data_IF_399674808408
#
_entry.id   IF_399674808408
#
_cell.length_a   1.000
_cell.length_b   1.000
_cell.length_c   1.000
_cell.angle_alpha   90.00
_cell.angle_beta   90.00
_cell.angle_gamma   90.00
#
_symmetry.space_group_name_H-M   'P 1'
#
loop_
_entity.id
_entity.type
_entity.pdbx_description
1 polymer ?
#
# COMPACT_ATOMS: atom_id res chain seq x y z
N UNK A 1 66.21 -30.55 -24.41
CA UNK A 1 66.07 -29.93 -23.05
C UNK A 1 65.36 -29.10 -23.53
N UNK A 2 63.89 -29.12 -23.90
CA UNK A 2 62.75 -27.80 -23.91
C UNK A 2 61.42 -28.63 -24.44
N UNK A 3 60.63 -29.48 -23.36
CA UNK A 3 59.46 -29.79 -23.32
C UNK A 3 58.41 -28.72 -23.22
N UNK A 4 57.95 -27.43 -24.12
CA UNK A 4 57.00 -27.25 -24.12
C UNK A 4 55.62 -27.91 -23.61
N UNK A 5 55.49 -27.77 -21.87
CA UNK A 5 53.79 -27.87 -21.44
C UNK A 5 52.79 -27.05 -22.08
N UNK A 6 52.02 -27.83 -22.70
CA UNK A 6 50.61 -26.85 -23.14
C UNK A 6 49.75 -26.65 -22.50
N UNK A 7 49.70 -25.27 -21.97
CA UNK A 7 49.09 -25.05 -20.80
C UNK A 7 47.36 -24.54 -21.69
N UNK A 8 46.48 -26.14 -21.96
CA UNK A 8 45.34 -25.79 -22.50
C UNK A 8 44.55 -26.20 -21.78
N UNK A 9 44.41 -26.81 -20.29
CA UNK A 9 43.69 -27.58 -19.96
C UNK A 9 43.44 -27.49 -17.94
N UNK A 10 43.97 -26.19 -18.06
CA UNK A 10 43.75 -25.59 -16.18
C UNK A 10 42.14 -25.32 -16.90
N UNK A 11 41.37 -25.74 -16.16
CA UNK A 11 40.21 -25.00 -16.09
C UNK A 11 40.18 -24.11 -14.86
N UNK A 12 39.39 -22.81 -15.46
CA UNK A 12 39.50 -21.27 -15.11
C UNK A 12 38.15 -21.28 -14.19
N UNK A 13 38.42 -21.89 -12.73
CA UNK A 13 37.62 -22.06 -11.90
C UNK A 13 36.75 -20.95 -11.70
N UNK A 14 37.35 -19.56 -11.06
CA UNK A 14 36.90 -18.00 -10.97
C UNK A 14 36.45 -17.35 -11.91
N UNK A 15 36.39 -18.13 -13.41
CA UNK A 15 35.39 -17.32 -14.47
C UNK A 15 34.35 -17.94 -14.63
N UNK A 16 34.73 -19.59 -14.15
CA UNK A 16 33.12 -20.40 -14.18
C UNK A 16 31.90 -19.78 -13.35
N UNK A 17 32.82 -19.80 -12.05
CA UNK A 17 31.97 -19.15 -10.68
C UNK A 17 31.25 -17.88 -10.97
N UNK A 18 31.83 -16.61 -12.21
CA UNK A 18 31.61 -15.75 -11.99
C UNK A 18 30.63 -16.22 -13.18
N UNK A 19 30.60 -16.46 -14.64
CA UNK A 19 29.46 -16.73 -15.07
C UNK A 19 28.18 -17.54 -14.43
N UNK A 20 28.55 -18.55 -13.53
CA UNK A 20 27.27 -19.13 -13.16
C UNK A 20 27.06 -18.03 -12.13
N UNK A 21 27.30 -17.44 -11.31
CA UNK A 21 26.98 -16.32 -10.30
C UNK A 21 26.09 -15.33 -10.95
N UNK A 22 26.79 -14.50 -11.82
CA UNK A 22 25.91 -13.63 -12.71
C UNK A 22 24.32 -14.39 -13.16
N UNK A 23 24.86 -15.23 -14.33
CA UNK A 23 23.32 -16.19 -14.52
C UNK A 23 22.59 -16.92 -13.32
N UNK A 24 22.77 -16.78 -12.28
CA UNK A 24 21.70 -17.38 -11.24
C UNK A 24 21.30 -16.18 -10.53
N UNK A 25 21.82 -15.03 -10.48
CA UNK A 25 21.48 -13.38 -10.04
C UNK A 25 20.87 -13.04 -11.18
N UNK A 26 20.88 -13.00 -12.28
CA UNK A 26 19.78 -12.22 -13.39
C UNK A 26 18.56 -13.65 -13.20
N UNK A 27 18.84 -14.70 -13.27
CA UNK A 27 17.79 -15.43 -13.55
C UNK A 27 16.71 -15.63 -12.26
N UNK A 28 16.86 -15.31 -11.09
CA UNK A 28 16.69 -14.60 -10.37
C UNK A 28 15.96 -13.43 -9.71
N UNK A 29 16.26 -12.70 -9.94
CA UNK A 29 15.79 -11.26 -10.44
C UNK A 29 14.71 -11.04 -11.30
N UNK A 30 15.07 -11.57 -12.92
CA UNK A 30 13.93 -11.92 -13.47
C UNK A 30 12.76 -12.69 -12.82
N UNK A 31 12.74 -13.95 -12.33
CA UNK A 31 11.88 -14.79 -11.80
C UNK A 31 11.16 -13.75 -10.79
N UNK A 32 11.85 -13.21 -10.07
CA UNK A 32 10.84 -12.17 -9.05
C UNK A 32 10.38 -11.01 -9.80
N UNK A 33 10.83 -10.16 -10.81
CA UNK A 33 10.38 -9.14 -11.66
C UNK A 33 8.90 -10.10 -12.44
N UNK A 34 8.92 -11.24 -12.98
CA UNK A 34 7.73 -11.90 -13.52
C UNK A 34 7.09 -11.92 -12.62
N UNK A 35 7.28 -12.74 -11.28
CA UNK A 35 6.14 -12.96 -10.22
C UNK A 35 5.40 -11.60 -9.89
N UNK A 36 6.45 -10.41 -9.31
CA UNK A 36 5.65 -9.44 -9.01
C UNK A 36 4.35 -8.34 -9.18
N UNK A 37 4.23 -8.37 -10.69
CA UNK A 37 3.05 -7.97 -11.23
C UNK A 37 1.51 -8.52 -10.86
N UNK A 38 2.09 -10.47 -10.32
CA UNK A 38 0.96 -11.11 -10.23
C UNK A 38 -0.01 -10.38 -8.16
N UNK A 39 1.37 -10.57 -7.89
CA UNK A 39 1.15 -10.35 -6.65
C UNK A 39 0.46 -8.88 -6.27
N UNK A 40 1.10 -7.94 -7.52
CA UNK A 40 0.36 -6.48 -7.25
C UNK A 40 -0.59 -6.53 -7.66
N UNK A 41 -1.53 -7.23 -8.38
CA UNK A 41 -2.41 -7.83 -9.42
C UNK A 41 -3.97 -7.93 -8.34
N UNK A 42 -3.00 -8.82 -7.25
CA UNK A 42 -4.08 -8.66 -5.73
C UNK A 42 -3.77 -7.37 -4.81
N UNK A 43 -3.43 -6.45 -4.96
CA UNK A 43 -3.72 -5.02 -4.55
C UNK A 43 -4.75 -4.02 -5.03
N UNK A 44 -5.67 -3.35 -4.26
CA UNK A 44 -6.65 -2.69 -4.63
C UNK A 44 -6.33 -1.93 -6.22
N UNK A 45 -7.31 -2.24 -7.54
CA UNK A 45 -6.82 -1.64 -8.04
C UNK A 45 -7.16 0.21 -8.41
N UNK A 46 -6.78 0.51 -8.89
CA UNK A 46 -6.90 2.01 -9.78
C UNK A 46 -7.95 2.39 -9.44
N UNK A 47 -9.23 1.97 -9.58
CA UNK A 47 -10.36 2.32 -9.74
C UNK A 47 -10.97 2.43 -8.32
N UNK A 48 -10.67 1.73 -7.27
CA UNK A 48 -10.82 1.44 -6.18
C UNK A 48 -9.99 2.59 -5.10
N UNK A 49 -8.92 2.55 -5.51
CA UNK A 49 -8.10 3.93 -5.13
C UNK A 49 -8.62 5.13 -5.76
N UNK A 50 -8.82 5.62 -7.10
CA UNK A 50 -10.10 6.76 -6.88
C UNK A 50 -11.41 6.67 -6.69
N UNK A 51 -11.58 5.93 -5.35
CA UNK A 51 -12.44 6.08 -4.50
C UNK A 51 -12.52 6.40 -3.00
N UNK A 52 -10.78 7.15 -3.59
CA UNK A 52 -10.46 7.70 -1.83
C UNK A 52 -11.12 8.96 -1.06
N UNK A 53 -11.51 9.67 -2.41
CA UNK A 53 -11.94 10.99 -2.00
C UNK A 53 -13.50 11.04 -2.11
N UNK A 54 -14.51 11.64 -1.62
CA UNK A 54 -15.70 12.05 -2.46
C UNK A 54 -16.34 13.51 -1.71
N UNK A 55 -16.38 13.94 -2.47
CA UNK A 55 -16.88 15.59 -2.33
C UNK A 55 -18.37 15.46 -2.08
N UNK A 56 -18.68 15.82 -0.60
CA UNK A 56 -19.75 16.15 -0.37
C UNK A 56 -20.27 17.81 -0.18
N UNK A 57 -21.02 18.17 -1.08
CA UNK A 57 -22.10 19.42 -0.79
C UNK A 57 -22.22 19.51 0.62
N UNK A 58 -22.03 20.71 1.19
CA UNK A 58 -22.04 21.17 2.45
C UNK A 58 -23.07 22.36 2.82
N UNK A 59 -23.68 22.88 1.43
CA UNK A 59 -24.63 23.54 1.63
C UNK A 59 -25.88 23.59 1.93
N UNK A 60 -26.16 22.12 1.44
CA UNK A 60 -27.83 21.31 1.13
C UNK A 60 -28.24 21.15 2.63
N UNK A 61 -26.78 20.85 3.49
CA UNK A 61 -26.76 20.54 4.86
C UNK A 61 -27.72 21.52 5.82
N UNK A 62 -28.54 21.88 5.94
CA UNK A 62 -29.12 22.55 7.00
C UNK A 62 -28.66 22.06 8.61
N UNK A 63 -28.85 23.57 9.43
CA UNK A 63 -28.49 23.23 10.73
C UNK A 63 -29.53 22.16 11.56
N UNK A 64 -29.05 20.81 12.22
CA UNK A 64 -29.25 20.24 12.80
C UNK A 64 -29.60 18.70 12.23
N UNK A 65 -29.64 18.86 10.55
CA UNK A 65 -30.00 17.91 10.02
C UNK A 65 -28.78 16.97 9.70
N UNK A 66 -28.79 15.29 9.29
CA UNK A 66 -27.92 14.60 8.80
C UNK A 66 -27.94 14.03 7.94
N UNK A 67 -26.78 14.01 7.28
CA UNK A 67 -26.49 13.57 5.52
C UNK A 67 -26.12 12.32 5.71
N UNK A 68 -26.63 11.51 5.58
CA UNK A 68 -26.01 9.60 5.40
C UNK A 68 -25.52 9.33 3.76
N UNK A 69 -23.98 9.25 3.48
CA UNK A 69 -23.08 9.46 2.64
C UNK A 69 -22.32 7.85 2.33
N UNK A 70 -22.25 7.29 1.51
CA UNK A 70 -21.58 5.67 0.99
C UNK A 70 -20.57 6.65 0.73
N UNK A 71 -19.45 6.09 1.23
CA UNK A 71 -18.19 5.89 1.17
C UNK A 71 -17.35 4.85 1.39
N UNK A 72 -16.48 4.26 -0.01
CA UNK A 72 -16.13 2.81 -0.19
C UNK A 72 -16.82 1.77 0.67
N UNK A 73 -17.76 1.61 0.41
CA UNK A 73 -19.11 0.40 0.65
C UNK A 73 -19.60 0.96 2.54
N UNK A 74 -18.99 1.80 3.09
CA UNK A 74 -18.92 2.14 4.59
C UNK A 74 -20.19 3.34 4.38
N UNK A 75 -20.78 3.48 5.36
CA UNK A 75 -21.93 4.68 5.91
C UNK A 75 -21.32 5.61 6.43
N UNK A 76 -21.12 6.84 5.79
CA UNK A 76 -20.08 7.85 6.27
C UNK A 76 -21.70 8.96 6.83
N UNK A 77 -21.86 9.38 8.08
CA UNK A 77 -22.28 10.29 8.56
C UNK A 77 -21.92 11.91 8.73
N UNK A 78 -22.61 13.07 8.12
CA UNK A 78 -21.90 14.16 7.97
C UNK A 78 -23.54 15.03 8.84
N UNK A 79 -23.20 15.38 10.26
CA UNK A 79 -24.02 16.46 10.94
C UNK A 79 -23.17 17.96 10.82
N UNK A 80 -24.40 18.48 10.72
CA UNK A 80 -24.70 19.95 10.91
C UNK A 80 -24.97 20.16 12.18
N UNK A 81 -23.66 20.26 13.17
CA UNK A 81 -24.41 20.32 14.61
C UNK A 81 -25.02 21.64 15.12
N UNK A 82 -25.76 21.50 15.91
CA UNK A 82 -26.13 23.31 16.20
C UNK A 82 -25.15 23.67 17.47
N UNK A 83 -25.36 25.18 17.79
CA UNK A 83 -24.76 25.32 19.06
C UNK A 83 -24.93 24.77 19.95
N UNK A 84 -25.95 24.63 20.07
CA UNK A 84 -26.67 23.86 21.96
C UNK A 84 -26.10 21.93 22.03
N UNK A 85 -25.85 21.83 20.93
CA UNK A 85 -25.52 20.08 20.71
C UNK A 85 -23.71 20.38 20.87
N UNK A 86 -23.39 21.34 20.45
CA UNK A 86 -21.62 21.98 20.33
C UNK A 86 -21.45 21.96 22.02
N UNK A 87 -22.15 22.88 22.34
CA UNK A 87 -21.79 22.93 24.12
C UNK A 87 -22.31 21.72 24.98
N UNK A 88 -23.22 21.30 24.79
CA UNK A 88 -23.47 19.63 25.60
C UNK A 88 -22.21 19.17 25.24
N UNK A 89 -21.80 18.54 24.27
CA UNK A 89 -20.60 17.70 23.55
C UNK A 89 -19.49 17.92 24.31
N UNK A 90 -19.09 19.50 24.56
CA UNK A 90 -18.14 19.83 24.96
C UNK A 90 -17.98 19.84 26.53
N UNK A 91 -19.16 19.78 27.29
CA UNK A 91 -19.11 19.63 28.43
C UNK A 91 -19.40 18.28 28.88
N UNK A 92 -19.13 17.23 28.19
CA UNK A 92 -19.29 15.95 28.54
C UNK A 92 -18.18 15.16 29.34
N UNK A 93 -19.01 14.77 30.53
CA UNK A 93 -17.79 13.82 31.17
C UNK A 93 -16.42 13.40 30.57
N UNK A 94 -15.20 13.39 30.69
CA UNK A 94 -14.26 12.38 29.77
C UNK A 94 -14.56 11.00 30.83
N UNK A 95 -14.41 10.94 32.06
CA UNK A 95 -14.20 10.11 33.01
C UNK A 95 -15.31 8.96 32.44
N UNK A 96 -16.59 9.37 32.50
CA UNK A 96 -17.45 8.11 32.27
C UNK A 96 -18.14 7.17 30.66
N UNK A 97 -16.96 8.01 30.03
CA UNK A 97 -16.95 7.30 28.60
C UNK A 97 -16.47 5.78 28.85
N UNK A 98 -16.73 5.35 27.88
CA UNK A 98 -16.15 3.84 27.70
C UNK A 98 -14.86 3.88 26.92
N UNK A 99 -15.02 4.92 25.64
CA UNK A 99 -13.49 5.55 24.99
C UNK A 99 -13.57 6.94 25.04
N UNK A 100 -12.63 7.17 25.98
CA UNK A 100 -11.86 8.52 26.15
C UNK A 100 -11.05 9.09 25.11
N UNK A 101 -11.99 9.89 24.35
CA UNK A 101 -11.36 10.68 23.18
C UNK A 101 -10.50 12.27 23.38
#
# INVERSE_FOLDING_TARGET
>A
MAEKVSKKDVVDHGKRDFLSGTTKAFGAAGAACACYPFIKSMSPSAKVEAQKYTEVDLSEIAEGDTKKVIWRGKAVFVKHRTQSEIALAAAGDKTVSIDPQ
#
